data_IF_798745177597
#
_entry.id   IF_798745177597
#
_cell.length_a   1.000
_cell.length_b   1.000
_cell.length_c   1.000
_cell.angle_alpha   90.00
_cell.angle_beta   90.00
_cell.angle_gamma   90.00
#
_symmetry.space_group_name_H-M   'P 1'
#
loop_
_entity.id
_entity.type
_entity.pdbx_description
1 polymer ?
#
# COMPACT_ATOMS: atom_id res chain seq x y z
N UNK A 1 -20.12 -18.57 -10.99
CA UNK A 1 -21.29 -18.13 -10.21
C UNK A 1 -20.38 -17.59 -9.01
N UNK A 2 -20.89 -16.16 -9.12
CA UNK A 2 -20.21 -15.00 -7.57
C UNK A 2 -21.55 -14.76 -7.15
N UNK A 3 -21.82 -15.64 -5.87
CA UNK A 3 -22.80 -15.64 -4.66
C UNK A 3 -23.06 -14.23 -4.51
N UNK A 4 -24.33 -13.67 -4.61
CA UNK A 4 -24.72 -12.46 -4.37
C UNK A 4 -24.62 -11.80 -3.06
N UNK A 5 -24.56 -12.97 -2.17
CA UNK A 5 -24.60 -12.52 -0.72
C UNK A 5 -23.35 -11.91 -0.20
N UNK A 6 -22.37 -11.73 -0.73
CA UNK A 6 -21.31 -11.16 0.24
C UNK A 6 -21.15 -9.70 -0.01
N UNK A 7 -22.32 -8.79 0.59
CA UNK A 7 -22.04 -7.40 1.03
C UNK A 7 -20.88 -7.08 1.89
N UNK A 8 -19.59 -6.85 1.56
CA UNK A 8 -18.33 -6.70 2.27
C UNK A 8 -18.48 -5.84 3.26
N UNK A 9 -19.88 -5.11 3.49
CA UNK A 9 -19.79 -3.83 4.56
C UNK A 9 -20.77 -4.59 5.92
N UNK A 10 -21.08 -6.25 5.76
CA UNK A 10 -21.41 -6.83 7.11
C UNK A 10 -20.57 -7.18 7.94
N UNK A 11 -18.88 -6.99 7.54
CA UNK A 11 -18.14 -7.28 8.40
C UNK A 11 -16.93 -5.92 8.75
N UNK A 12 -17.63 -5.34 10.04
CA UNK A 12 -16.65 -4.65 10.71
C UNK A 12 -15.32 -4.94 10.57
N UNK A 13 -14.68 -3.60 10.20
CA UNK A 13 -12.96 -3.65 10.05
C UNK A 13 -12.21 -4.32 11.45
N UNK A 14 -11.40 -4.83 11.68
CA UNK A 14 -10.78 -5.16 13.10
C UNK A 14 -10.72 -4.26 14.09
N UNK A 15 -11.18 -4.17 15.21
CA UNK A 15 -10.87 -3.40 15.59
C UNK A 15 -9.34 -3.28 15.80
N UNK A 16 -8.69 -4.65 16.51
CA UNK A 16 -7.11 -4.85 16.52
C UNK A 16 -7.00 -6.05 16.27
N UNK A 17 -5.37 -6.29 16.01
CA UNK A 17 -4.43 -7.32 15.51
C UNK A 17 -3.87 -6.97 14.14
N UNK A 18 -3.94 -8.27 13.84
CA UNK A 18 -3.17 -8.16 12.42
C UNK A 18 -4.03 -8.94 11.53
N UNK A 19 -3.79 -8.73 9.93
CA UNK A 19 -4.58 -9.28 8.88
C UNK A 19 -3.69 -9.36 7.92
N UNK A 20 -4.03 -10.73 6.99
CA UNK A 20 -3.53 -11.03 5.68
C UNK A 20 -4.02 -10.51 4.49
N UNK A 21 -3.88 -9.43 3.59
CA UNK A 21 -4.22 -9.54 2.19
C UNK A 21 -3.38 -9.89 1.16
N UNK A 22 -3.66 -9.97 -0.35
CA UNK A 22 -2.88 -10.00 -1.68
C UNK A 22 -3.27 -8.73 -2.02
N UNK A 23 -2.12 -8.30 -3.03
CA UNK A 23 -1.99 -7.49 -3.49
C UNK A 23 -1.50 -7.47 -4.59
N UNK A 24 -1.86 -8.34 -6.10
CA UNK A 24 -1.45 -8.53 -7.33
C UNK A 24 -0.34 -9.92 -6.87
N UNK A 25 -1.16 -10.80 -6.00
CA UNK A 25 -0.72 -11.99 -5.46
C UNK A 25 1.17 -12.01 -4.62
N UNK A 26 0.92 -10.62 -4.31
CA UNK A 26 2.27 -10.26 -2.97
C UNK A 26 1.68 -10.09 -1.97
N UNK A 27 1.80 -11.03 -0.78
CA UNK A 27 1.27 -11.01 0.56
C UNK A 27 1.61 -9.79 0.95
N UNK A 28 0.19 -8.85 1.74
CA UNK A 28 0.55 -7.87 2.55
C UNK A 28 0.05 -8.32 4.04
N UNK A 29 0.60 -8.16 5.20
CA UNK A 29 -0.49 -7.70 6.16
C UNK A 29 -0.44 -6.49 6.73
N UNK A 30 -1.52 -6.24 7.47
CA UNK A 30 -2.16 -5.13 7.53
C UNK A 30 -2.26 -4.98 9.58
N UNK A 31 -1.31 -4.27 10.08
CA UNK A 31 -2.06 -3.72 11.40
C UNK A 31 -2.85 -2.80 11.33
N UNK A 32 -4.05 -3.69 12.61
CA UNK A 32 -5.20 -2.66 12.91
C UNK A 32 -5.16 -2.26 14.14
N UNK A 33 -5.50 -0.79 14.80
CA UNK A 33 -5.98 -0.42 15.61
C UNK A 33 -7.05 0.34 15.77
N UNK A 34 -8.14 0.40 16.44
CA UNK A 34 -9.50 1.13 16.67
C UNK A 34 -9.78 1.33 15.43
N UNK A 35 -10.34 -0.02 14.52
CA UNK A 35 -10.51 0.14 13.27
C UNK A 35 -10.11 0.74 12.24
N UNK A 36 -8.89 1.24 12.45
CA UNK A 36 -7.76 1.89 11.50
C UNK A 36 -6.36 0.95 11.17
N UNK A 37 -6.19 1.10 10.09
CA UNK A 37 -4.80 0.69 9.02
C UNK A 37 -3.72 1.76 9.59
N UNK A 38 -3.14 1.47 10.87
CA UNK A 38 -1.40 2.03 11.20
C UNK A 38 -0.54 1.58 10.92
N UNK A 39 -0.11 0.08 10.24
CA UNK A 39 0.94 -0.52 9.29
C UNK A 39 0.81 -1.09 8.24
N UNK A 40 1.31 -1.61 7.14
CA UNK A 40 1.07 -2.50 5.98
C UNK A 40 2.80 -2.58 6.11
N UNK A 41 2.90 -4.05 5.66
CA UNK A 41 4.34 -4.37 5.53
C UNK A 41 3.69 -5.84 4.24
N UNK A 42 4.80 -5.76 2.91
CA UNK A 42 5.19 -6.49 1.99
C UNK A 42 5.50 -7.82 2.88
N UNK A 43 5.00 -8.70 2.50
CA UNK A 43 5.84 -10.37 3.18
C UNK A 43 6.77 -11.15 2.32
N UNK A 44 7.87 -10.81 2.63
CA UNK A 44 8.99 -11.35 1.91
C UNK A 44 9.40 -12.38 2.43
N UNK A 45 9.89 -13.64 2.02
CA UNK A 45 10.49 -14.52 2.98
C UNK A 45 11.34 -14.31 3.98
N UNK A 46 12.20 -13.80 3.73
CA UNK A 46 13.01 -13.45 5.04
C UNK A 46 12.95 -12.69 6.05
N UNK A 47 11.42 -11.95 5.96
CA UNK A 47 10.69 -11.40 7.07
C UNK A 47 9.88 -12.87 7.59
N UNK A 48 9.22 -13.54 7.23
CA UNK A 48 8.79 -15.02 7.61
C UNK A 48 9.77 -15.13 9.11
N UNK A 49 10.85 -15.80 8.40
CA UNK A 49 11.63 -15.76 9.66
C UNK A 49 11.79 -14.98 10.78
N UNK A 50 11.70 -13.53 10.99
CA UNK A 50 11.92 -13.33 11.86
C UNK A 50 10.32 -12.91 12.52
N UNK A 51 8.88 -13.27 12.34
CA UNK A 51 8.25 -13.32 12.74
C UNK A 51 8.08 -15.00 13.58
N UNK A 52 8.44 -16.15 12.93
CA UNK A 52 8.73 -17.20 13.26
C UNK A 52 9.29 -16.76 14.87
N UNK A 53 10.28 -16.09 15.43
CA UNK A 53 10.69 -16.19 16.22
C UNK A 53 10.32 -15.50 17.60
N UNK A 54 9.24 -14.81 17.03
CA UNK A 54 8.77 -14.05 18.47
C UNK A 54 7.16 -14.12 18.66
N UNK A 55 6.04 -14.74 17.84
CA UNK A 55 4.89 -15.00 18.04
C UNK A 55 3.87 -15.92 16.92
N UNK A 56 4.56 -16.45 16.09
CA UNK A 56 3.45 -17.69 15.18
C UNK A 56 4.23 -18.67 15.06
N UNK A 57 4.39 -19.89 16.45
CA UNK A 57 4.89 -21.39 16.78
C UNK A 57 3.72 -22.05 16.27
N UNK A 58 2.62 -21.88 15.39
CA UNK A 58 2.26 -22.39 14.76
C UNK A 58 2.18 -22.19 12.70
N UNK A 59 2.40 -23.15 11.80
CA UNK A 59 2.92 -23.36 10.57
C UNK A 59 1.43 -22.95 9.72
N UNK A 60 0.64 -21.94 10.21
CA UNK A 60 -0.71 -22.40 9.81
C UNK A 60 -0.45 -20.72 9.11
N UNK A 61 -0.50 -20.58 7.54
CA UNK A 61 -0.41 -19.25 6.76
C UNK A 61 -1.88 -18.54 7.14
N UNK A 62 -1.57 -17.51 7.87
CA UNK A 62 -3.23 -16.75 8.23
C UNK A 62 -3.87 -16.18 7.01
N UNK A 63 -5.32 -16.78 7.29
CA UNK A 63 -6.41 -16.52 6.48
C UNK A 63 -6.16 -15.05 5.58
N UNK A 64 -6.73 -15.08 4.26
CA UNK A 64 -7.07 -14.03 3.97
C UNK A 64 -8.28 -13.00 4.45
N UNK A 65 -7.80 -11.89 5.16
CA UNK A 65 -8.78 -11.47 5.47
C UNK A 65 -9.70 -10.89 4.19
N UNK A 66 -11.33 -10.99 4.20
CA UNK A 66 -12.02 -10.54 3.43
C UNK A 66 -12.14 -8.72 3.22
N UNK A 67 -12.22 -8.65 4.82
CA UNK A 67 -12.28 -7.25 4.39
C UNK A 67 -11.20 -6.06 4.25
N UNK A 68 -10.09 -6.76 4.90
CA UNK A 68 -8.75 -5.72 4.50
C UNK A 68 -8.42 -6.41 2.37
N UNK A 69 -8.75 -7.55 1.75
CA UNK A 69 -8.72 -7.73 0.69
C UNK A 69 -9.64 -6.65 -0.17
N UNK A 70 -10.85 -6.33 0.52
CA UNK A 70 -12.18 -5.76 0.00
C UNK A 70 -11.11 -4.17 -0.04
N UNK A 71 -10.87 -3.77 0.63
CA UNK A 71 -9.88 -2.74 0.90
C UNK A 71 -9.29 -2.43 -0.01
N UNK A 72 -8.05 -3.52 -0.65
CA UNK A 72 -7.33 -3.34 -1.68
C UNK A 72 -8.07 -2.82 -2.83
N UNK A 73 -8.91 -3.81 -2.88
CA UNK A 73 -10.26 -3.90 -4.23
C UNK A 73 -10.61 -2.13 -4.71
N UNK A 74 -11.01 -1.72 -3.28
CA UNK A 74 -11.56 -0.90 -3.73
C UNK A 74 -10.16 0.83 -3.59
N UNK A 75 -9.33 0.09 -3.33
CA UNK A 75 -8.05 1.10 -3.74
C UNK A 75 -7.59 1.33 -4.81
N UNK A 76 -7.90 0.43 -6.04
CA UNK A 76 -7.46 0.02 -7.01
C UNK A 76 -8.84 0.63 -8.04
N UNK A 77 -9.69 1.06 -7.39
CA UNK A 77 -11.06 1.99 -8.10
C UNK A 77 -10.52 2.91 -7.93
N UNK A 78 -11.10 3.60 -6.46
CA UNK A 78 -10.63 4.91 -6.07
C UNK A 78 -9.57 4.82 -4.85
N UNK A 79 -8.51 5.30 -4.71
CA UNK A 79 -7.87 5.64 -3.60
C UNK A 79 -8.12 6.03 -2.95
N UNK A 80 -9.17 7.03 -2.76
CA UNK A 80 -9.63 8.08 -1.92
C UNK A 80 -10.63 7.57 -1.32
N UNK A 81 -11.64 6.12 -1.33
CA UNK A 81 -12.44 5.57 -1.03
C UNK A 81 -11.58 4.99 0.67
N UNK A 82 -10.36 4.71 0.52
CA UNK A 82 -9.92 4.20 1.94
C UNK A 82 -9.73 5.02 2.74
N UNK A 83 -9.28 6.68 2.61
CA UNK A 83 -8.69 7.56 3.54
C UNK A 83 -9.75 7.12 5.23
N UNK A 84 -11.17 6.80 5.10
CA UNK A 84 -11.23 6.92 6.61
C UNK A 84 -11.05 5.50 7.51
N UNK A 85 -10.12 4.49 6.49
CA UNK A 85 -9.64 3.31 7.32
C UNK A 85 -8.21 3.59 7.47
N UNK A 86 -7.65 4.70 6.92
CA UNK A 86 -6.42 5.08 7.61
C UNK A 86 -6.24 5.69 9.21
N UNK A 87 -4.83 5.06 9.57
CA UNK A 87 -4.72 6.20 10.87
C UNK A 87 -4.41 7.77 10.56
N UNK A 88 -4.65 8.42 11.28
CA UNK A 88 -4.09 9.92 11.32
C UNK A 88 -3.12 9.95 12.10
N UNK A 89 -2.44 9.22 12.97
CA UNK A 89 -1.22 9.15 13.83
C UNK A 89 -0.21 8.28 13.12
N UNK A 90 -0.81 7.42 12.22
CA UNK A 90 -0.09 6.14 11.97
C UNK A 90 1.63 6.29 10.73
N UNK A 91 1.06 7.87 9.89
CA UNK A 91 1.94 8.10 8.97
C UNK A 91 3.02 9.46 9.42
N UNK A 92 4.32 9.37 9.05
CA UNK A 92 4.85 10.47 9.20
C UNK A 92 5.03 11.09 7.86
N UNK A 93 4.21 10.79 7.10
CA UNK A 93 3.61 12.10 6.16
C UNK A 93 2.85 13.04 6.63
N UNK A 94 3.20 14.45 6.28
CA UNK A 94 1.80 15.71 6.38
C UNK A 94 0.54 15.03 5.62
N UNK A 95 -0.16 15.44 6.31
CA UNK A 95 -1.49 15.31 5.81
C UNK A 95 -2.06 15.97 4.36
N UNK A 96 -1.13 16.87 3.88
CA UNK A 96 -0.92 17.04 2.50
C UNK A 96 -0.67 15.88 1.35
N UNK A 97 0.88 15.50 2.02
CA UNK A 97 1.12 14.78 1.11
C UNK A 97 0.33 13.27 1.26
N UNK A 98 -0.15 13.61 1.91
CA UNK A 98 -1.00 11.99 1.72
C UNK A 98 -2.35 11.59 0.91
N UNK A 99 -2.88 13.12 1.24
CA UNK A 99 -4.03 13.68 0.46
C UNK A 99 -3.81 13.74 -1.31
N UNK A 100 -2.75 14.19 -1.62
CA UNK A 100 -2.25 13.82 -3.37
C UNK A 100 -1.85 12.76 -3.32
N UNK A 101 -0.78 11.80 -2.40
CA UNK A 101 -0.78 10.51 -3.08
C UNK A 101 -2.00 9.94 -3.31
N UNK A 102 -3.01 9.62 -2.34
CA UNK A 102 -4.49 9.16 -2.75
C UNK A 102 -5.22 9.64 -4.24
N UNK A 103 -4.79 10.95 -4.32
CA UNK A 103 -5.37 11.82 -5.90
C UNK A 103 -4.76 10.63 -7.20
N UNK A 104 -3.71 10.18 -7.28
CA UNK A 104 -2.78 9.85 -8.28
C UNK A 104 -3.89 8.28 -8.25
N UNK A 105 -4.09 7.87 -9.61
CA UNK A 105 -4.90 6.92 -10.11
C UNK A 105 -4.26 5.77 -10.65
N UNK A 106 -5.01 4.63 -10.28
CA UNK A 106 -4.19 3.49 -10.76
C UNK A 106 -3.98 3.35 -12.09
N UNK A 107 -1.97 2.84 -12.53
CA UNK A 107 -1.90 3.02 -13.99
C UNK A 107 -0.86 4.71 -14.17
N UNK A 108 -1.39 4.74 -13.12
CA UNK A 108 -0.69 6.74 -12.75
C UNK A 108 0.36 7.00 -12.13
N UNK A 109 1.19 7.83 -12.45
CA UNK A 109 2.70 7.93 -12.32
C UNK A 109 2.87 9.62 -12.03
N UNK A 110 3.12 9.95 -10.91
CA UNK A 110 4.27 11.28 -10.75
C UNK A 110 6.05 11.25 -10.40
N UNK A 111 6.57 11.91 -11.15
CA UNK A 111 7.36 12.22 -10.97
C UNK A 111 8.05 12.97 -8.93
N UNK A 112 9.21 12.92 -8.48
CA UNK A 112 9.49 13.39 -6.69
C UNK A 112 9.16 14.78 -7.63
N UNK A 113 9.79 15.58 -8.68
CA UNK A 113 9.70 16.30 -8.82
C UNK A 113 8.29 17.05 -8.85
N UNK A 114 7.37 16.53 -9.70
CA UNK A 114 6.26 16.79 -9.68
C UNK A 114 5.27 17.00 -8.41
N UNK A 115 5.59 15.97 -7.27
CA UNK A 115 4.64 15.97 -6.20
C UNK A 115 5.46 17.25 -5.46
N UNK A 116 6.91 17.15 -5.62
CA UNK A 116 7.31 18.25 -4.71
C UNK A 116 6.80 20.12 -5.12
N UNK A 117 6.33 20.40 -6.48
CA UNK A 117 6.09 20.94 -7.13
C UNK A 117 4.45 21.70 -6.47
N UNK A 118 3.71 20.18 -6.54
CA UNK A 118 2.45 20.24 -5.84
C UNK A 118 2.27 20.62 -4.59
N UNK A 119 3.30 19.99 -3.66
CA UNK A 119 3.74 20.46 -2.26
C UNK A 119 4.01 22.18 -1.99
N UNK A 120 4.31 22.65 -3.05
CA UNK A 120 5.06 23.87 -2.86
C UNK A 120 6.76 23.87 -2.16
N UNK A 121 6.70 22.74 -2.75
CA UNK A 121 8.50 22.73 -2.33
C UNK A 121 9.44 22.07 -3.09
N UNK A 122 10.54 22.90 -3.21
CA UNK A 122 11.73 22.66 -4.03
C UNK A 122 12.67 21.75 -4.14
N UNK A 123 12.24 20.30 -3.17
CA UNK A 123 13.04 19.49 -2.85
C UNK A 123 12.70 18.18 -3.36
N UNK A 124 12.69 17.82 -4.54
CA UNK A 124 12.75 16.15 -4.98
C UNK A 124 13.57 15.60 -3.46
N UNK A 125 14.49 15.27 -3.29
CA UNK A 125 15.04 14.78 -2.54
C UNK A 125 14.09 14.62 -0.65
N UNK A 126 13.62 15.88 -0.70
CA UNK A 126 13.02 16.00 1.12
C UNK A 126 11.92 14.80 0.76
N UNK A 127 11.15 14.94 -0.42
CA UNK A 127 10.07 14.33 -0.96
C UNK A 127 10.11 12.92 -0.81
N UNK A 128 11.59 12.22 -1.73
CA UNK A 128 11.49 10.91 -1.68
C UNK A 128 12.05 10.73 0.10
N UNK A 129 12.75 11.12 0.53
CA UNK A 129 13.05 10.71 2.14
C UNK A 129 11.73 10.57 3.30
N UNK A 130 10.96 11.49 2.62
CA UNK A 130 9.57 11.80 3.49
C UNK A 130 8.73 10.34 2.75
N UNK A 131 8.89 10.48 2.02
CA UNK A 131 7.92 8.55 1.18
C UNK A 131 8.90 7.29 2.05
N UNK A 132 10.15 7.35 1.88
CA UNK A 132 10.67 6.25 2.70
C UNK A 132 10.12 6.34 3.77
N UNK A 133 9.44 6.72 4.49
CA UNK A 133 9.13 6.60 5.77
C UNK A 133 7.44 5.95 5.66
N UNK A 134 6.63 6.03 4.68
CA UNK A 134 5.26 5.23 4.91
C UNK A 134 5.43 3.83 5.50
N UNK A 135 4.77 3.96 6.15
CA UNK A 135 4.34 2.70 6.66
C UNK A 135 3.33 1.79 6.69
N UNK A 136 2.27 2.61 5.97
CA UNK A 136 1.59 2.09 4.66
C UNK A 136 1.26 1.91 3.54
N UNK A 137 2.22 1.19 3.38
CA UNK A 137 2.52 1.27 1.96
C UNK A 137 1.33 0.29 1.01
N UNK A 138 1.06 0.71 -0.36
CA UNK A 138 -0.13 0.48 -0.59
C UNK A 138 -1.44 1.21 -0.62
N UNK A 139 -1.25 1.03 0.38
CA UNK A 139 -2.92 1.66 0.48
C UNK A 139 -2.64 3.67 0.90
N UNK A 140 -1.11 4.00 0.90
CA UNK A 140 -0.90 5.21 0.91
C UNK A 140 0.29 4.91 -0.72
N UNK A 141 -0.24 5.27 -1.94
CA UNK A 141 0.45 4.96 -2.66
C UNK A 141 1.53 5.44 -3.87
N UNK A 142 2.71 5.31 -2.62
CA UNK A 142 3.57 6.00 -2.73
C UNK A 142 4.88 5.26 -3.77
N UNK A 143 4.57 4.26 -4.11
CA UNK A 143 4.88 3.49 -5.40
C UNK A 143 4.51 3.90 -6.76
N UNK A 144 3.55 4.92 -6.97
CA UNK A 144 3.14 5.57 -8.19
C UNK A 144 3.86 6.77 -7.68
N UNK A 145 5.19 7.03 -7.27
CA UNK A 145 6.01 8.44 -7.44
C UNK A 145 7.68 7.77 -7.98
N UNK A 146 8.23 8.24 -8.92
CA UNK A 146 8.89 7.65 -9.76
C UNK A 146 10.35 8.24 -10.05
N UNK A 147 10.96 8.41 -10.58
CA UNK A 147 12.17 9.48 -10.85
C UNK A 147 11.71 10.33 -12.09
N UNK A 148 12.75 10.95 -12.88
CA UNK A 148 12.61 11.60 -13.69
C UNK A 148 13.10 10.62 -15.00
N UNK A 149 12.77 10.28 -16.22
CA UNK A 149 12.93 9.85 -17.32
C UNK A 149 12.80 8.57 -17.23
N UNK A 150 11.93 7.66 -16.37
CA UNK A 150 11.11 6.57 -16.36
C UNK A 150 11.94 6.08 -15.25
N UNK A 151 12.89 5.89 -14.81
CA UNK A 151 13.64 5.76 -13.38
C UNK A 151 12.56 5.61 -12.33
N UNK A 152 12.83 4.49 -11.68
CA UNK A 152 11.72 4.00 -10.89
C UNK A 152 12.28 4.60 -9.16
N UNK A 153 13.21 5.50 -9.27
CA UNK A 153 13.44 5.80 -7.74
C UNK A 153 13.90 4.51 -6.74
N UNK A 154 14.05 5.06 -5.76
CA UNK A 154 13.99 4.00 -4.39
C UNK A 154 12.78 3.23 -4.07
N UNK A 155 12.56 2.13 -3.17
CA UNK A 155 11.31 1.98 -2.88
C UNK A 155 11.98 0.89 -1.56
N UNK A 156 11.88 1.46 -0.45
CA UNK A 156 12.69 0.79 1.06
C UNK A 156 11.48 0.86 1.89
N UNK A 157 10.30 0.88 1.69
CA UNK A 157 8.73 0.90 2.70
C UNK A 157 8.41 -0.64 2.92
N UNK A 158 7.83 -0.73 3.95
CA UNK A 158 7.66 -2.04 4.07
C UNK A 158 8.21 -3.18 4.75
N UNK A 159 9.40 -2.60 5.19
CA UNK A 159 10.40 -3.84 5.39
C UNK A 159 11.61 -3.79 4.04
N UNK A 160 11.29 -3.89 2.95
CA UNK A 160 12.10 -4.28 2.20
C UNK A 160 13.55 -3.96 1.86
N UNK A 161 14.44 -4.59 1.60
CA UNK A 161 15.49 -4.19 1.14
C UNK A 161 15.54 -3.04 -0.55
N UNK A 162 16.50 -2.35 -0.83
CA UNK A 162 16.77 -1.39 -1.50
C UNK A 162 15.93 -2.15 -3.36
N UNK A 163 16.70 -3.58 -3.34
CA UNK A 163 16.70 -4.33 -4.51
C UNK A 163 15.36 -5.60 -4.50
N UNK A 164 14.62 -5.41 -3.51
CA UNK A 164 13.06 -6.13 -3.18
C UNK A 164 12.44 -5.43 -3.08
N UNK A 165 12.20 -4.11 -2.76
CA UNK A 165 11.56 -2.59 -2.95
C UNK A 165 11.25 -2.63 -4.31
N UNK A 166 12.51 -2.34 -5.24
CA UNK A 166 12.56 -1.71 -7.08
C UNK A 166 11.70 -2.89 -7.43
N UNK A 167 11.90 -4.29 -7.32
CA UNK A 167 11.23 -5.31 -7.77
C UNK A 167 9.72 -5.20 -7.60
N UNK A 168 9.29 -5.01 -6.13
CA UNK A 168 8.00 -4.67 -6.15
C UNK A 168 7.30 -3.22 -6.34
N UNK A 169 7.95 -2.74 -6.57
CA UNK A 169 7.58 -1.19 -7.31
C UNK A 169 7.23 -1.51 -8.79
N UNK A 170 8.30 -2.27 -9.24
CA UNK A 170 7.93 -2.20 -10.23
C UNK A 170 7.02 -3.50 -10.71
N UNK A 171 6.38 -4.43 -9.87
CA UNK A 171 5.26 -5.29 -10.58
C UNK A 171 3.85 -4.56 -10.31
N UNK A 172 4.10 -3.39 -8.80
CA UNK A 172 2.58 -3.15 -8.72
C UNK A 172 2.60 -1.83 -9.43
N UNK A 173 3.63 -1.67 -10.30
CA UNK A 173 3.17 -0.12 -11.42
C UNK A 173 2.69 -1.09 -12.99
N UNK A 174 3.49 -2.44 -12.95
CA UNK A 174 3.10 -3.00 -14.42
C UNK A 174 1.42 -3.37 -14.11
N UNK A 175 1.23 -4.24 -13.05
CA UNK A 175 -0.23 -4.88 -12.76
C UNK A 175 -1.29 -3.60 -12.60
N UNK A 176 -0.96 -2.64 -12.35
CA UNK A 176 -2.03 -1.33 -11.96
C UNK A 176 -2.31 -0.88 -14.26
N UNK A 177 -1.42 -1.03 -14.67
CA UNK A 177 -1.42 -0.65 -16.02
C UNK A 177 -2.03 -1.65 -16.91
N UNK A 178 -1.98 -2.91 -16.33
CA UNK A 178 -2.59 -3.72 -16.90
C UNK A 178 -3.91 -3.81 -16.50
N UNK A 179 -4.40 -3.73 -14.79
CA UNK A 179 -6.03 -3.60 -14.86
C UNK A 179 -6.57 -2.48 -15.33
N UNK A 180 -5.93 -1.42 -14.69
CA UNK A 180 -6.60 -0.17 -15.61
C UNK A 180 -6.97 -0.86 -17.55
N UNK A 181 -6.08 -1.23 -18.19
CA UNK A 181 -6.45 -0.80 -19.59
C UNK A 181 -7.10 -2.38 -19.64
N UNK A 182 -7.63 -3.54 -18.80
CA UNK A 182 -8.78 -4.72 -18.66
C UNK A 182 -10.06 -3.50 -18.49
N UNK A 183 -10.08 -2.62 -17.44
CA UNK A 183 -11.67 -1.78 -16.96
C UNK A 183 -11.63 -1.44 -18.10
N UNK A 184 -11.03 -0.97 -19.32
CA UNK A 184 -11.56 -0.10 -19.93
C UNK A 184 -12.28 -0.65 -21.47
N UNK A 185 -12.41 -1.96 -21.30
CA UNK A 185 -13.50 -3.16 -22.42
C UNK A 185 -14.45 -3.40 -21.52
#
# INVERSE_FOLDING_TARGET
MISRDSNPFKQMPPEQGITLCQVFEIPLWVEWREGRIVRAQWWIEKFSRSLQESEVSTGETLPIDPFTQHLVELSLVNPQSIYPWLSRQGSQFSPQMRELLLTIQPGSTLTYGQLAARMGSRGARGVAQSLSRNQIPWFVPCHRITGSQGNLGGYTVGGCTQQEGIAIKQRLLLQEKCYVSEARY
#
